data_IF_292791648690
#
_entry.id   IF_292791648690
#
_cell.length_a   1.000
_cell.length_b   1.000
_cell.length_c   1.000
_cell.angle_alpha   90.00
_cell.angle_beta   90.00
_cell.angle_gamma   90.00
#
_symmetry.space_group_name_H-M   'P 1'
#
loop_
_entity.id
_entity.type
_entity.pdbx_description
1 polymer ?
#
# COMPACT_ATOMS: atom_id res chain seq x y z
N UNK A 1 14.32 8.83 -13.87
CA UNK A 1 14.90 8.34 -12.96
C UNK A 1 15.41 7.29 -13.05
N UNK A 2 16.17 6.36 -12.46
CA UNK A 2 15.97 5.06 -11.87
C UNK A 2 15.95 4.97 -10.39
N UNK A 3 15.66 4.46 -9.31
CA UNK A 3 15.11 4.11 -7.79
C UNK A 3 15.89 2.54 -7.84
N UNK A 4 16.81 1.90 -6.82
CA UNK A 4 17.54 1.21 -6.31
C UNK A 4 17.25 0.61 -5.54
N UNK A 5 16.40 -0.39 -5.21
CA UNK A 5 15.68 -1.04 -3.62
C UNK A 5 16.46 -1.73 -3.09
N UNK A 6 16.34 -1.86 -1.50
CA UNK A 6 17.19 -2.94 -1.11
C UNK A 6 17.62 -3.99 -1.58
N UNK A 7 18.82 -4.84 -1.90
CA UNK A 7 18.65 -6.10 -2.71
C UNK A 7 18.18 -7.33 -1.38
N UNK A 8 17.53 -8.14 -1.73
CA UNK A 8 16.45 -9.06 -0.90
C UNK A 8 14.26 -8.37 -0.96
N UNK A 9 15.01 -7.28 -1.10
CA UNK A 9 13.43 -6.91 -0.95
C UNK A 9 12.62 -7.06 -2.02
N UNK A 10 11.14 -7.17 -2.20
CA UNK A 10 10.15 -7.59 -2.95
C UNK A 10 9.21 -6.02 -3.40
N UNK A 11 9.63 -5.39 -4.16
CA UNK A 11 8.31 -4.04 -3.95
C UNK A 11 7.74 -4.57 -5.37
N UNK A 12 6.30 -4.18 -4.69
CA UNK A 12 5.04 -4.83 -5.56
C UNK A 12 3.71 -3.43 -5.24
N UNK A 13 2.86 -4.01 -5.52
CA UNK A 13 1.68 -2.75 -5.28
C UNK A 13 1.42 -1.76 -5.76
N UNK A 14 2.39 -1.24 -6.62
CA UNK A 14 2.23 0.16 -6.84
C UNK A 14 1.16 0.80 -7.59
N UNK A 15 0.78 2.12 -6.70
CA UNK A 15 -0.71 3.10 -6.92
C UNK A 15 -0.27 4.38 -6.97
N UNK A 16 -1.20 5.01 -7.71
CA UNK A 16 -0.63 6.84 -7.36
C UNK A 16 -2.09 7.53 -6.94
N UNK A 17 -1.70 8.72 -5.95
CA UNK A 17 -2.70 9.24 -5.73
C UNK A 17 -3.14 9.82 -6.97
N UNK A 18 -4.83 9.96 -6.61
CA UNK A 18 -5.14 11.25 -7.06
C UNK A 18 -4.66 12.35 -8.08
N UNK A 19 -4.07 13.19 -7.50
CA UNK A 19 -3.20 14.03 -7.71
C UNK A 19 -1.83 13.61 -8.61
N UNK A 20 -1.73 12.83 -8.92
CA UNK A 20 -0.91 12.23 -9.89
C UNK A 20 1.01 12.51 -8.93
N UNK A 21 0.46 12.70 -7.89
CA UNK A 21 2.20 13.17 -7.44
C UNK A 21 2.85 12.19 -6.30
N UNK A 22 2.05 11.38 -5.69
CA UNK A 22 2.48 10.46 -4.51
C UNK A 22 1.84 9.22 -5.40
N UNK A 23 3.24 8.19 -5.06
CA UNK A 23 3.67 6.80 -5.32
C UNK A 23 3.33 6.26 -4.28
N UNK A 24 2.56 5.00 -3.99
CA UNK A 24 2.50 4.42 -2.81
C UNK A 24 2.93 2.62 -3.19
N UNK A 25 3.54 2.12 -2.36
CA UNK A 25 4.12 0.77 -2.77
C UNK A 25 4.34 -0.08 -1.57
N UNK A 26 3.92 -1.45 -1.73
CA UNK A 26 4.60 -2.54 -0.78
C UNK A 26 5.66 -2.90 -0.65
N UNK A 27 6.75 -2.78 0.07
CA UNK A 27 8.13 -3.30 -0.05
C UNK A 27 9.09 -3.62 1.11
N UNK A 28 9.38 -4.39 1.19
CA UNK A 28 10.16 -5.45 1.81
C UNK A 28 11.23 -6.90 2.21
N UNK A 29 11.43 -7.63 2.87
CA UNK A 29 12.17 -8.78 2.61
C UNK A 29 11.04 -9.41 3.04
N UNK A 30 10.71 -9.78 4.41
CA UNK A 30 9.68 -10.19 5.42
C UNK A 30 8.65 -9.60 5.41
N UNK A 31 8.64 -8.62 5.23
CA UNK A 31 7.77 -7.51 5.22
C UNK A 31 7.12 -6.66 3.66
N UNK A 32 5.81 -6.62 4.01
CA UNK A 32 5.02 -5.77 3.06
C UNK A 32 4.59 -4.32 3.22
N UNK A 33 5.22 -3.81 4.02
CA UNK A 33 5.14 -2.67 4.49
C UNK A 33 4.76 -1.65 3.54
N UNK A 34 4.22 -0.31 3.28
CA UNK A 34 3.52 0.14 2.84
C UNK A 34 4.34 1.69 2.52
N UNK A 35 5.71 1.68 1.59
CA UNK A 35 5.71 3.05 1.54
C UNK A 35 5.49 4.37 0.69
N UNK A 36 5.85 5.53 1.13
CA UNK A 36 5.42 6.48 0.01
C UNK A 36 6.57 7.09 -0.39
N UNK A 37 6.28 7.83 -1.72
CA UNK A 37 7.47 8.39 -3.01
C UNK A 37 7.13 9.27 -3.71
N UNK A 38 7.46 10.27 -3.63
CA UNK A 38 7.19 12.01 -4.54
C UNK A 38 7.68 11.65 -5.90
N UNK A 39 6.95 11.73 -7.10
CA UNK A 39 7.17 11.94 -8.38
C UNK A 39 8.45 12.94 -8.25
N UNK A 40 8.93 14.21 -7.77
CA UNK A 40 10.14 15.03 -7.55
C UNK A 40 11.10 14.54 -6.31
N UNK A 41 10.96 13.43 -5.77
CA UNK A 41 11.83 12.63 -5.12
C UNK A 41 13.51 12.27 -5.72
N UNK A 42 13.79 12.05 -5.31
CA UNK A 42 15.44 11.67 -5.59
C UNK A 42 15.81 10.66 -5.30
N UNK A 43 15.20 10.37 -3.92
CA UNK A 43 15.78 8.58 -3.47
C UNK A 43 14.16 8.31 -2.63
N UNK A 44 14.39 6.81 -2.51
CA UNK A 44 13.39 5.89 -1.75
C UNK A 44 13.29 6.27 -0.28
N UNK A 45 11.84 6.53 0.49
CA UNK A 45 12.36 6.74 1.67
C UNK A 45 12.24 5.07 2.55
N UNK A 46 13.14 5.31 3.25
CA UNK A 46 13.60 3.94 4.17
C UNK A 46 12.88 3.65 5.46
N UNK A 47 11.47 4.74 5.84
CA UNK A 47 10.81 4.87 6.64
C UNK A 47 9.24 4.36 5.83
N UNK A 48 8.34 3.26 6.37
CA UNK A 48 6.98 3.38 5.62
C UNK A 48 6.05 4.11 6.09
N UNK A 49 5.16 4.48 5.33
CA UNK A 49 4.15 5.36 5.47
C UNK A 49 2.68 4.14 6.49
N UNK A 50 2.97 3.58 6.20
CA UNK A 50 2.10 2.10 6.92
C UNK A 50 2.59 1.03 7.37
N UNK A 51 3.09 0.58 8.66
CA UNK A 51 3.90 -0.94 8.88
C UNK A 51 2.77 -1.61 9.15
N UNK A 52 2.08 -1.97 8.27
CA UNK A 52 1.51 -3.11 8.09
C UNK A 52 1.67 -3.98 6.31
N UNK A 53 1.42 -5.44 6.44
CA UNK A 53 1.51 -5.79 5.23
C UNK A 53 0.36 -5.97 4.53
N UNK A 54 0.00 -5.52 3.64
CA UNK A 54 -1.11 -5.90 2.60
C UNK A 54 -1.03 -6.97 1.35
N UNK A 55 -2.25 -7.80 1.32
CA UNK A 55 -2.61 -8.46 -0.24
C UNK A 55 -2.36 -7.79 -1.61
N UNK A 56 -3.39 -6.42 -1.54
CA UNK A 56 -3.43 -5.30 -2.85
C UNK A 56 -3.99 -4.17 -1.69
N UNK A 57 -2.87 -3.05 -2.73
CA UNK A 57 -3.58 -2.05 -2.60
C UNK A 57 -4.17 -0.71 -3.49
N UNK A 58 -4.28 0.24 -2.70
CA UNK A 58 -5.28 1.16 -3.63
C UNK A 58 -4.96 2.75 -3.27
N UNK A 59 -5.33 3.77 -4.46
CA UNK A 59 -5.29 5.06 -3.58
C UNK A 59 -6.53 5.64 -4.23
N UNK A 60 -7.80 6.47 -3.42
CA UNK A 60 -8.35 7.07 -4.03
C UNK A 60 -9.08 7.90 -3.02
N UNK A 61 -9.71 9.44 -3.51
CA UNK A 61 -10.42 10.63 -2.72
C UNK A 61 -9.11 10.63 -1.53
N UNK A 62 -7.92 11.23 -1.60
CA UNK A 62 -6.76 11.26 -0.69
C UNK A 62 -6.54 10.31 0.27
N UNK A 63 -7.04 8.47 0.07
CA UNK A 63 -6.80 8.24 1.25
C UNK A 63 -6.12 6.84 0.48
N UNK A 64 -5.32 5.76 1.17
CA UNK A 64 -4.38 4.58 0.66
C UNK A 64 -5.31 3.69 1.28
N UNK A 65 -5.47 2.91 0.46
CA UNK A 65 -6.93 1.38 0.92
C UNK A 65 -5.41 0.09 0.67
N UNK A 66 -5.75 -1.05 1.84
CA UNK A 66 -5.17 -1.83 2.30
C UNK A 66 -6.29 -3.54 2.14
N UNK A 67 -5.86 -3.80 1.56
CA UNK A 67 -6.64 -5.49 1.69
C UNK A 67 -5.73 -6.79 2.31
N UNK A 68 -6.50 -7.53 2.94
CA UNK A 68 -5.71 -8.57 4.27
C UNK A 68 -6.33 -9.55 3.78
N UNK A 69 -5.99 -10.77 3.35
CA UNK A 69 -6.09 -12.18 3.06
C UNK A 69 -6.30 -12.74 4.28
N UNK A 70 -5.82 -12.31 5.47
CA UNK A 70 -5.63 -12.82 6.56
C UNK A 70 -4.68 -14.47 6.27
N UNK A 71 -5.58 -15.55 5.41
CA UNK A 71 -4.58 -16.72 5.47
C UNK A 71 -5.39 -17.42 4.55
N UNK A 72 -6.00 -16.75 3.52
CA UNK A 72 -6.25 -17.10 2.11
C UNK A 72 -7.34 -17.75 2.03
N UNK A 73 -8.14 -18.53 3.47
CA UNK A 73 -9.62 -18.95 3.34
C UNK A 73 -10.75 -18.39 4.21
N UNK A 74 -10.46 -17.53 5.14
CA UNK A 74 -11.13 -17.32 5.61
C UNK A 74 -11.56 -15.72 5.32
N UNK A 75 -12.49 -14.96 5.96
CA UNK A 75 -13.07 -13.59 5.36
C UNK A 75 -12.25 -12.28 5.64
N UNK A 76 -11.49 -11.82 4.86
CA UNK A 76 -10.55 -10.95 4.87
C UNK A 76 -10.94 -9.57 5.11
N UNK A 77 -10.22 -8.79 5.31
CA UNK A 77 -10.11 -7.02 5.64
C UNK A 77 -9.86 -5.98 4.48
N UNK A 78 -10.87 -5.00 4.39
CA UNK A 78 -10.29 -4.08 3.86
C UNK A 78 -10.13 -2.89 4.92
N UNK A 79 -8.89 -2.16 4.56
CA UNK A 79 -8.90 -1.48 5.58
C UNK A 79 -8.38 0.11 5.11
N UNK A 80 -8.84 1.73 5.59
CA UNK A 80 -8.58 2.86 4.71
C UNK A 80 -7.88 3.59 6.26
N UNK A 81 -6.57 4.11 4.89
CA UNK A 81 -5.96 4.79 5.90
C UNK A 81 -5.42 6.32 4.87
N UNK A 82 -5.47 7.44 5.99
CA UNK A 82 -4.62 8.52 5.73
C UNK A 82 -3.57 8.74 4.76
N UNK A 83 -3.17 9.54 4.02
CA UNK A 83 -1.79 9.53 3.38
C UNK A 83 -0.81 9.69 4.14
N UNK A 84 -0.98 10.16 5.39
CA UNK A 84 -0.20 10.29 5.97
C UNK A 84 -0.17 8.61 6.90
N UNK A 85 -0.28 7.96 7.06
CA UNK A 85 -0.43 6.79 7.53
C UNK A 85 -1.11 6.28 8.69
N UNK A 86 -2.12 7.50 9.43
CA UNK A 86 -2.83 6.96 9.96
C UNK A 86 -4.19 6.21 9.65
N UNK A 87 -4.80 5.14 10.28
CA UNK A 87 -5.94 4.06 10.10
C UNK A 87 -7.06 5.27 10.52
N UNK A 88 -7.86 4.95 9.33
CA UNK A 88 -9.12 5.64 9.56
C UNK A 88 -10.65 4.72 10.01
N UNK A 89 -10.38 3.88 9.22
CA UNK A 89 -11.22 2.29 9.60
C UNK A 89 -10.78 1.45 8.82
N UNK A 90 -11.81 0.67 9.15
CA UNK A 90 -11.52 -1.58 8.15
C UNK A 90 -12.88 -1.81 8.38
N UNK A 91 -13.27 -2.56 7.21
CA UNK A 91 -14.44 -3.59 6.82
C UNK A 91 -14.18 -4.82 6.49
N UNK A 92 -15.14 -5.66 6.87
CA UNK A 92 -14.73 -7.30 6.57
C UNK A 92 -15.13 -7.54 5.59
N UNK A 93 -14.23 -8.42 4.66
CA UNK A 93 -14.93 -8.24 2.66
C UNK A 93 -14.44 -9.78 2.93
N UNK A 94 -15.27 -10.15 1.50
CA UNK A 94 -15.00 -11.73 1.14
C UNK A 94 -13.63 -12.25 1.42
N UNK A 95 -13.25 -13.73 0.93
CA UNK A 95 -12.23 -14.26 1.09
C UNK A 95 -11.22 -14.34 0.04
N UNK A 96 -9.90 -13.61 0.33
CA UNK A 96 -8.81 -12.98 -0.85
C UNK A 96 -9.52 -11.82 -1.52
N UNK A 97 -9.41 -10.98 -1.12
CA UNK A 97 -9.95 -9.39 -1.52
C UNK A 97 -8.29 -8.67 -2.56
N UNK A 98 -8.61 -8.94 -3.58
CA UNK A 98 -7.32 -9.28 -4.41
C UNK A 98 -7.44 -7.55 -5.28
N UNK A 99 -8.43 -6.51 -4.67
CA UNK A 99 -7.74 -5.37 -5.40
C UNK A 99 -8.97 -4.08 -5.31
N UNK A 100 -8.59 -3.52 -5.66
CA UNK A 100 -9.49 -1.85 -5.67
C UNK A 100 -10.18 -1.61 -6.72
N UNK A 101 -11.16 -0.97 -7.24
CA UNK A 101 -11.56 0.10 -8.14
C UNK A 101 -12.45 0.89 -7.88
N UNK A 102 -12.17 2.07 -8.33
CA UNK A 102 -12.99 3.22 -8.11
C UNK A 102 -13.35 3.62 -9.25
N UNK A 103 -14.18 4.51 -9.05
CA UNK A 103 -15.13 5.77 -10.25
C UNK A 103 -14.33 6.46 -10.74
#
# INVERSE_FOLDING_TARGET
ATYTFAVGNHPEDLVINDAGTTLYYSDGSWTKAVYSFQISDTDLSSTPVINKSFYGLGSANGYIYGTDAVDYTQQGWSFRYTENGSLVDSVQVGVIPGGYCFN
#
